data_IF_260890028989
#
_entry.id   IF_260890028989
#
_cell.length_a   1.000
_cell.length_b   1.000
_cell.length_c   1.000
_cell.angle_alpha   90.00
_cell.angle_beta   90.00
_cell.angle_gamma   90.00
#
_symmetry.space_group_name_H-M   'P 1'
#
loop_
_entity.id
_entity.type
_entity.pdbx_description
1 polymer ?
#
# COMPACT_ATOMS: atom_id res chain seq x y z
N UNK A 1 -0.95 -54.67 -5.14
CA UNK A 1 -0.76 -53.78 -5.93
C UNK A 1 -2.09 -53.37 -6.46
N UNK A 2 -3.23 -52.21 -5.48
CA UNK A 2 -4.25 -51.48 -5.82
C UNK A 2 -3.97 -50.18 -5.89
N UNK A 3 -3.26 -49.62 -6.78
CA UNK A 3 -3.15 -47.88 -6.80
C UNK A 3 -4.49 -47.06 -6.77
N UNK A 4 -4.18 -46.01 -6.35
CA UNK A 4 -5.08 -44.67 -6.68
C UNK A 4 -6.41 -44.69 -6.76
N UNK A 5 -7.68 -44.20 -5.62
CA UNK A 5 -8.38 -43.87 -5.39
C UNK A 5 -8.70 -43.23 -4.49
N UNK A 6 -7.75 -41.83 -3.65
CA UNK A 6 -8.80 -41.16 -2.43
C UNK A 6 -8.46 -40.26 -2.26
N UNK A 7 -7.12 -39.40 -2.96
CA UNK A 7 -7.06 -37.70 -2.54
C UNK A 7 -6.81 -36.86 -3.55
N UNK A 8 -7.54 -36.83 -4.05
CA UNK A 8 -7.95 -35.49 -5.03
C UNK A 8 -9.03 -35.09 -4.60
N UNK A 9 -8.90 -33.77 -3.68
CA UNK A 9 -9.64 -32.73 -3.41
C UNK A 9 -8.64 -32.06 -2.64
N UNK A 10 -7.82 -31.17 -3.42
CA UNK A 10 -6.81 -30.42 -2.28
C UNK A 10 -7.29 -28.29 -3.29
N UNK A 11 -8.33 -28.59 -4.05
CA UNK A 11 -8.39 -27.21 -4.72
C UNK A 11 -8.92 -26.08 -3.64
N UNK A 12 -8.67 -26.24 -2.71
CA UNK A 12 -9.33 -25.03 -1.63
C UNK A 12 -9.12 -24.83 -0.38
N UNK A 13 -7.46 -25.16 -0.54
CA UNK A 13 -6.92 -24.45 0.88
C UNK A 13 -6.45 -23.64 0.40
N UNK A 14 -6.38 -22.22 1.33
CA UNK A 14 -5.73 -20.90 0.41
C UNK A 14 -4.41 -21.48 0.49
N UNK A 15 -3.81 -20.62 -0.56
CA UNK A 15 -2.49 -20.30 -0.88
C UNK A 15 -1.70 -19.60 0.48
N UNK A 16 -0.98 -19.78 1.23
CA UNK A 16 -0.46 -18.90 2.22
C UNK A 16 1.06 -19.08 2.25
N UNK A 17 1.26 -17.65 1.76
CA UNK A 17 3.09 -17.25 1.60
C UNK A 17 3.71 -17.67 2.91
N UNK A 18 4.98 -17.78 3.06
CA UNK A 18 6.25 -17.87 3.67
C UNK A 18 6.60 -16.99 4.39
N UNK A 19 7.11 -16.86 5.43
CA UNK A 19 7.52 -15.00 5.79
C UNK A 19 7.44 -14.29 5.58
N UNK A 20 8.26 -13.59 4.71
CA UNK A 20 8.70 -12.04 4.60
C UNK A 20 7.07 -11.92 3.56
N UNK A 21 6.31 -13.00 2.35
CA UNK A 21 5.73 -12.55 1.69
C UNK A 21 4.47 -12.87 2.36
N UNK A 22 4.47 -13.54 3.52
CA UNK A 22 2.92 -13.61 4.15
C UNK A 22 2.95 -12.21 4.68
N UNK A 23 3.37 -11.54 5.25
CA UNK A 23 3.88 -10.26 5.60
C UNK A 23 2.98 -9.15 4.70
N UNK A 24 3.48 -9.09 3.33
CA UNK A 24 3.36 -8.34 2.20
C UNK A 24 1.83 -8.48 2.00
N UNK A 25 1.63 -9.84 1.51
CA UNK A 25 0.20 -10.65 1.50
C UNK A 25 -0.44 -10.06 2.66
N UNK A 26 -0.49 -9.99 3.94
CA UNK A 26 -1.37 -9.35 4.85
C UNK A 26 -1.43 -8.17 4.78
N UNK A 27 -0.82 -7.35 4.38
CA UNK A 27 -0.55 -5.76 4.47
C UNK A 27 -0.99 -5.50 2.77
N UNK A 28 -1.42 -6.40 2.11
CA UNK A 28 -1.80 -6.25 0.92
C UNK A 28 -3.15 -6.77 0.50
N UNK A 29 -4.01 -7.30 2.00
CA UNK A 29 -5.32 -7.71 1.50
C UNK A 29 -6.18 -6.72 2.09
N UNK A 30 -7.68 -6.48 1.39
CA UNK A 30 -8.62 -5.88 1.88
C UNK A 30 -8.91 -6.13 2.76
N UNK A 31 -8.98 -7.30 4.33
CA UNK A 31 -9.72 -7.22 5.02
C UNK A 31 -8.29 -6.37 6.45
N UNK A 32 -9.30 -5.57 7.07
CA UNK A 32 -8.48 -5.05 8.23
C UNK A 32 -7.92 -5.71 9.00
N UNK A 33 -8.57 -6.88 9.35
CA UNK A 33 -8.02 -8.02 10.22
C UNK A 33 -6.67 -8.37 10.10
N UNK A 34 -6.49 -9.13 8.59
CA UNK A 34 -5.63 -8.79 8.26
C UNK A 34 -4.39 -8.59 8.26
N UNK A 35 -4.39 -6.69 7.93
CA UNK A 35 -3.38 -5.75 7.77
C UNK A 35 -3.25 -5.56 9.25
N UNK A 36 -3.68 -5.50 10.36
CA UNK A 36 -3.63 -5.67 12.04
C UNK A 36 -2.57 -6.31 12.15
N UNK A 37 -2.92 -7.66 11.87
CA UNK A 37 -2.35 -8.99 11.90
C UNK A 37 -0.70 -8.72 10.84
N UNK A 38 -0.72 -8.34 10.24
CA UNK A 38 0.63 -7.95 9.39
C UNK A 38 1.20 -7.09 9.94
N UNK A 39 0.43 -5.78 10.34
CA UNK A 39 1.67 -4.90 11.53
C UNK A 39 2.03 -5.43 12.40
N UNK A 40 1.47 -5.97 13.39
CA UNK A 40 1.54 -6.56 14.95
C UNK A 40 2.78 -7.45 14.83
N UNK A 41 2.79 -8.25 13.45
CA UNK A 41 4.18 -9.06 13.96
C UNK A 41 5.17 -8.22 12.96
N UNK A 42 4.61 -6.87 12.04
CA UNK A 42 6.04 -6.49 12.24
C UNK A 42 6.31 -5.53 13.14
N UNK A 43 5.85 -5.61 14.30
CA UNK A 43 6.48 -4.84 15.02
C UNK A 43 7.33 -5.49 16.11
N UNK A 44 6.93 -6.85 16.02
CA UNK A 44 7.86 -8.10 16.80
C UNK A 44 9.10 -8.29 15.72
N UNK A 45 8.88 -8.39 15.22
CA UNK A 45 10.05 -8.76 14.01
C UNK A 45 10.91 -7.84 13.40
N UNK A 46 10.92 -7.08 13.58
CA UNK A 46 11.62 -5.44 12.23
C UNK A 46 10.67 -5.09 11.22
N UNK A 47 10.81 -4.58 10.75
CA UNK A 47 10.44 -3.74 9.22
C UNK A 47 11.59 -3.69 8.27
N UNK A 48 11.50 -4.81 7.19
CA UNK A 48 12.03 -4.93 5.94
C UNK A 48 11.94 -3.33 5.11
N UNK A 49 13.06 -3.19 4.38
CA UNK A 49 13.05 -1.70 3.74
C UNK A 49 12.21 -2.04 2.66
N UNK A 50 12.22 -3.20 1.56
CA UNK A 50 10.79 -3.47 0.76
C UNK A 50 9.35 -3.21 0.96
N UNK A 51 9.20 -3.04 2.43
CA UNK A 51 7.75 -2.66 3.23
C UNK A 51 7.41 -1.27 3.82
N UNK A 52 8.83 -0.47 3.43
CA UNK A 52 8.47 0.97 3.92
C UNK A 52 7.49 1.50 2.90
N UNK A 53 7.50 1.43 1.83
CA UNK A 53 6.64 2.13 1.03
C UNK A 53 5.07 2.03 1.04
N UNK A 54 4.75 0.53 1.48
CA UNK A 54 3.85 -0.41 1.87
C UNK A 54 3.15 0.72 3.10
N UNK A 55 4.10 0.56 4.12
CA UNK A 55 3.98 1.08 5.75
C UNK A 55 3.40 2.54 5.00
N UNK A 56 4.00 3.41 4.72
CA UNK A 56 3.79 4.66 4.22
C UNK A 56 2.57 4.83 4.04
N UNK A 57 1.85 4.27 2.71
CA UNK A 57 1.19 4.65 1.68
C UNK A 57 -0.38 4.07 3.05
N UNK A 58 -0.11 3.25 3.53
CA UNK A 58 -1.04 2.53 4.46
C UNK A 58 -1.04 4.05 5.37
N UNK A 59 -0.61 4.28 6.18
CA UNK A 59 -0.43 5.89 6.81
C UNK A 59 -0.80 7.00 6.48
N UNK A 60 -0.49 7.12 5.12
CA UNK A 60 -1.39 8.48 4.79
C UNK A 60 -2.31 8.13 3.94
N UNK A 61 -3.06 6.93 3.43
CA UNK A 61 -4.39 7.02 2.69
C UNK A 61 -4.96 6.08 3.21
N UNK A 62 -4.77 4.97 3.72
CA UNK A 62 -5.83 4.35 4.50
C UNK A 62 -6.83 4.99 4.92
N UNK A 63 -8.48 4.05 4.66
CA UNK A 63 -9.60 4.70 5.30
C UNK A 63 -9.84 4.92 7.01
N UNK A 64 -9.01 3.40 7.23
CA UNK A 64 -9.32 2.94 9.12
C UNK A 64 -8.13 3.71 9.24
N UNK A 65 -8.35 4.84 10.30
CA UNK A 65 -7.40 5.79 10.95
C UNK A 65 -6.35 4.59 11.92
N UNK A 66 -7.07 3.76 12.57
CA UNK A 66 -6.21 3.00 13.55
C UNK A 66 -5.13 2.07 12.52
N UNK A 67 -5.17 1.98 11.55
CA UNK A 67 -4.56 1.06 10.18
C UNK A 67 -3.54 2.23 10.33
N UNK A 68 -4.15 4.02 9.37
CA UNK A 68 -3.00 4.47 9.67
C UNK A 68 -2.10 4.96 11.16
N UNK A 69 -2.26 4.97 11.92
CA UNK A 69 -2.08 5.35 13.25
C UNK A 69 -0.52 4.22 13.57
N UNK A 70 -1.00 2.74 13.15
CA UNK A 70 -0.15 2.11 13.60
C UNK A 70 1.26 2.22 12.70
N UNK A 71 0.42 1.90 11.29
CA UNK A 71 1.60 1.77 10.28
C UNK A 71 2.35 3.52 10.40
N UNK A 72 1.78 4.69 10.44
CA UNK A 72 2.70 5.59 10.62
C UNK A 72 3.87 5.51 11.69
N UNK A 73 3.23 4.84 12.80
CA UNK A 73 4.49 4.14 14.28
C UNK A 73 5.33 3.53 13.73
N UNK A 74 5.33 2.48 12.76
CA UNK A 74 6.34 1.43 12.32
C UNK A 74 6.80 2.31 11.48
N UNK A 75 6.46 2.84 10.46
CA UNK A 75 7.26 3.74 9.35
C UNK A 75 8.39 4.88 10.09
N UNK A 76 7.86 5.58 11.32
CA UNK A 76 8.67 6.34 12.11
C UNK A 76 9.64 5.60 12.82
N UNK A 77 9.35 4.51 13.19
CA UNK A 77 10.45 4.00 13.82
C UNK A 77 11.84 3.28 12.61
N UNK A 78 11.41 3.29 12.00
CA UNK A 78 12.57 2.44 10.77
C UNK A 78 12.85 3.23 9.60
N UNK A 79 12.13 4.48 9.28
CA UNK A 79 12.33 5.68 7.99
C UNK A 79 13.34 6.48 8.85
N UNK A 80 14.42 6.23 7.88
CA UNK A 80 15.32 7.38 8.14
C UNK A 80 15.08 8.24 7.76
N UNK A 81 16.00 9.77 8.71
CA UNK A 81 15.44 10.83 9.23
C UNK A 81 14.68 11.91 8.17
N UNK A 82 15.59 12.09 7.28
CA UNK A 82 15.54 12.66 6.03
C UNK A 82 13.95 12.53 5.34
N UNK A 83 13.47 11.11 5.36
CA UNK A 83 12.60 10.93 5.22
C UNK A 83 11.34 11.09 6.09
N UNK A 84 11.36 10.60 7.23
CA UNK A 84 10.62 11.10 8.23
C UNK A 84 10.46 12.59 8.23
N UNK A 85 11.13 12.93 8.11
CA UNK A 85 11.14 14.47 8.12
C UNK A 85 10.45 15.37 6.98
N UNK A 86 10.56 14.58 6.09
CA UNK A 86 10.03 14.77 4.37
C UNK A 86 8.07 14.31 4.68
N UNK A 87 7.94 13.50 5.22
CA UNK A 87 6.56 13.35 5.09
C UNK A 87 5.82 13.40 6.67
N UNK A 88 6.44 13.97 7.57
CA UNK A 88 5.88 14.25 8.98
C UNK A 88 4.75 15.39 9.17
N UNK A 89 4.88 16.62 7.65
CA UNK A 89 4.24 17.31 7.33
C UNK A 89 3.15 17.54 7.36
N UNK A 90 3.09 16.69 5.92
CA UNK A 90 2.32 15.96 4.85
C UNK A 90 1.12 14.59 5.90
N UNK A 91 1.43 13.93 7.09
CA UNK A 91 0.49 13.29 7.69
C UNK A 91 -0.60 14.36 8.38
N UNK A 92 -0.87 15.58 8.30
CA UNK A 92 -2.15 16.46 8.74
C UNK A 92 -3.13 16.80 7.72
N UNK A 93 -2.44 16.04 6.46
CA UNK A 93 -3.71 16.44 5.57
C UNK A 93 -4.71 15.04 5.67
N UNK A 94 -6.19 15.46 5.48
CA UNK A 94 -6.68 14.27 4.69
C UNK A 94 -7.06 14.02 3.28
N UNK A 95 -6.48 13.79 3.00
CA UNK A 95 -5.56 13.42 1.25
C UNK A 95 -7.34 12.92 0.77
N UNK A 96 -8.40 12.50 1.07
CA UNK A 96 -9.42 12.95 0.35
C UNK A 96 -10.13 13.71 0.18
N UNK A 97 -9.93 14.74 0.40
CA UNK A 97 -11.27 15.84 0.67
C UNK A 97 -9.91 16.95 0.49
N UNK A 98 -8.78 17.74 0.87
CA UNK A 98 -7.82 18.58 1.06
C UNK A 98 -6.98 18.43 0.04
N UNK A 99 -6.82 17.32 -0.79
CA UNK A 99 -6.10 17.87 -1.94
C UNK A 99 -6.87 17.59 -3.48
N UNK A 100 -6.25 18.07 -4.19
CA UNK A 100 -6.51 18.07 -5.56
C UNK A 100 -5.86 16.82 -6.49
N UNK A 101 -6.00 16.52 -8.05
CA UNK A 101 -5.44 15.23 -8.31
C UNK A 101 -3.40 16.03 -8.60
N UNK A 102 -3.97 17.50 -8.45
CA UNK A 102 -2.53 17.86 -9.41
C UNK A 102 -1.49 18.21 -7.97
N UNK A 103 -2.05 18.58 -6.73
CA UNK A 103 -1.48 17.95 -5.52
C UNK A 103 -0.68 16.87 -4.80
N UNK A 104 -1.97 15.97 -5.59
CA UNK A 104 -1.47 14.46 -5.18
C UNK A 104 -0.32 14.21 -5.60
N UNK A 105 -0.52 13.99 -7.09
CA UNK A 105 0.96 14.05 -8.13
C UNK A 105 2.07 14.63 -7.91
N UNK A 106 2.00 16.05 -7.53
CA UNK A 106 2.76 17.11 -7.21
C UNK A 106 3.85 16.17 -5.87
N UNK A 107 3.27 15.64 -4.72
CA UNK A 107 3.68 14.93 -3.64
C UNK A 107 4.03 13.44 -3.82
N UNK A 108 3.45 12.85 -4.83
CA UNK A 108 3.94 11.20 -5.08
C UNK A 108 5.16 11.36 -6.00
N UNK A 109 5.57 12.43 -6.72
CA UNK A 109 6.39 12.80 -7.57
C UNK A 109 7.77 13.31 -6.85
N UNK A 110 7.49 14.08 -6.01
CA UNK A 110 8.60 14.35 -4.63
C UNK A 110 8.85 13.65 -3.97
N UNK A 111 7.88 12.76 -3.30
CA UNK A 111 8.70 11.79 -2.14
C UNK A 111 9.18 10.24 -3.04
N UNK A 112 8.46 10.28 -4.82
CA UNK A 112 9.32 8.88 -5.08
C UNK A 112 10.86 9.28 -5.68
N UNK A 113 11.01 10.57 -5.04
CA UNK A 113 12.82 10.36 -5.79
C UNK A 113 13.51 9.63 -4.05
N UNK A 114 12.78 9.62 -3.44
CA UNK A 114 13.85 8.51 -2.44
C UNK A 114 13.99 7.22 -2.70
N UNK A 115 15.06 6.77 -3.26
CA UNK A 115 15.12 5.19 -3.69
C UNK A 115 14.88 4.35 -2.80
N UNK A 116 14.49 4.27 -1.75
CA UNK A 116 13.45 3.48 -1.04
C UNK A 116 12.01 3.21 -1.07
N UNK A 117 11.76 4.46 -2.01
CA UNK A 117 10.09 4.49 -2.07
C UNK A 117 10.24 3.91 -3.43
N UNK A 118 9.52 2.74 -3.48
CA UNK A 118 8.88 2.40 -4.68
C UNK A 118 7.84 3.14 -5.09
N UNK A 119 8.27 3.50 -6.31
CA UNK A 119 7.58 4.87 -7.14
C UNK A 119 6.19 3.82 -7.92
N UNK A 120 5.95 2.33 -8.00
CA UNK A 120 5.07 2.04 -9.32
C UNK A 120 3.83 1.87 -7.56
N UNK A 121 4.37 1.31 -6.73
CA UNK A 121 3.55 0.88 -5.52
C UNK A 121 2.70 1.93 -4.50
N UNK A 122 3.66 3.33 -4.58
CA UNK A 122 3.16 4.19 -4.47
C UNK A 122 2.08 4.94 -5.02
N UNK A 123 2.08 4.96 -6.07
CA UNK A 123 1.07 5.49 -7.23
C UNK A 123 -0.26 4.26 -7.15
N UNK A 124 0.09 2.90 -7.03
CA UNK A 124 -0.97 2.18 -7.58
C UNK A 124 -1.91 1.82 -5.51
N UNK A 125 -0.76 2.69 -4.85
CA UNK A 125 -2.13 2.48 -3.58
C UNK A 125 -2.96 3.65 -3.13
N UNK A 126 -2.27 5.08 -4.12
CA UNK A 126 -3.19 6.43 -3.75
C UNK A 126 -4.17 5.98 -4.79
N UNK A 127 -4.10 5.20 -5.83
CA UNK A 127 -5.16 5.04 -6.51
C UNK A 127 -6.10 4.53 -5.96
N UNK A 128 -5.54 3.19 -5.11
CA UNK A 128 -6.68 1.98 -4.71
C UNK A 128 -7.29 3.09 -3.27
N UNK A 129 -6.32 3.77 -2.44
CA UNK A 129 -7.08 4.36 -1.21
C UNK A 129 -7.99 5.39 -1.34
N UNK A 130 -7.57 6.41 -2.08
CA UNK A 130 -8.13 7.45 -2.23
C UNK A 130 -8.37 8.00 -3.39
N UNK A 131 -7.94 6.99 -4.54
CA UNK A 131 -9.08 7.24 -5.81
C UNK A 131 -8.10 8.54 -6.80
N UNK A 132 -6.79 8.86 -5.73
CA UNK A 132 -6.06 10.18 -6.54
C UNK A 132 -4.94 9.64 -7.18
N UNK A 133 -4.13 10.85 -7.73
CA UNK A 133 -2.84 10.21 -8.36
C UNK A 133 -2.53 9.30 -9.63
N UNK A 134 -3.52 9.59 -10.38
CA UNK A 134 -4.24 9.04 -11.58
C UNK A 134 -2.83 9.67 -12.62
N UNK A 135 -2.61 11.15 -12.28
CA UNK A 135 -1.61 11.61 -13.50
C UNK A 135 -0.25 11.19 -12.93
N UNK A 136 -0.11 11.15 -11.71
CA UNK A 136 1.19 10.32 -11.67
C UNK A 136 1.27 9.35 -12.10
N UNK A 137 0.20 8.43 -12.14
CA UNK A 137 0.53 6.91 -12.63
C UNK A 137 0.79 6.53 -14.13
N UNK A 138 -0.10 7.64 -14.96
CA UNK A 138 0.26 8.00 -16.53
C UNK A 138 1.59 8.25 -16.67
N UNK A 139 1.78 9.51 -15.82
CA UNK A 139 3.67 9.71 -16.34
C UNK A 139 4.35 8.51 -16.08
N UNK A 140 3.95 7.86 -15.15
CA UNK A 140 5.28 6.79 -14.86
C UNK A 140 5.12 5.60 -14.58
N UNK A 141 3.96 5.41 -15.49
CA UNK A 141 3.82 3.80 -16.02
C UNK A 141 3.63 3.36 -14.90
N UNK A 142 2.83 2.86 -14.13
CA UNK A 142 2.96 2.52 -13.03
C UNK A 142 2.03 1.31 -12.91
N UNK A 143 0.89 1.00 -13.73
CA UNK A 143 0.07 0.21 -13.47
C UNK A 143 -0.12 0.05 -15.52
N UNK A 144 -1.16 -0.82 -15.40
CA UNK A 144 -2.10 -0.84 -16.91
C UNK A 144 -2.87 0.53 -17.13
N UNK A 145 -2.77 0.99 -18.40
CA UNK A 145 -3.26 2.28 -18.38
C UNK A 145 -4.81 1.91 -18.43
N UNK A 146 -6.04 1.07 -18.85
CA UNK A 146 -6.84 1.07 -18.28
C UNK A 146 -7.40 0.66 -17.54
N UNK A 147 -7.21 0.24 -16.27
CA UNK A 147 -7.22 0.22 -14.34
C UNK A 147 -6.68 1.74 -14.34
N UNK A 148 -5.53 2.24 -14.52
CA UNK A 148 -5.52 3.52 -14.25
C UNK A 148 -7.18 4.68 -14.45
N UNK A 149 -7.21 4.23 -15.90
CA UNK A 149 -8.46 5.55 -16.56
C UNK A 149 -9.40 4.76 -15.85
N UNK A 150 -10.21 3.61 -15.96
CA UNK A 150 -11.25 2.90 -15.12
C UNK A 150 -11.30 3.18 -13.83
N UNK A 151 -10.19 3.58 -13.18
CA UNK A 151 -10.35 4.36 -11.45
C UNK A 151 -10.49 5.47 -11.37
N UNK A 152 -9.88 6.26 -12.77
CA UNK A 152 -10.28 7.78 -12.49
C UNK A 152 -11.68 8.16 -13.27
N UNK A 153 -12.82 7.57 -13.95
CA UNK A 153 -13.17 7.30 -14.91
C UNK A 153 -14.74 7.07 -13.82
N UNK A 154 -14.64 6.28 -12.79
CA UNK A 154 -15.47 5.95 -12.18
C UNK A 154 -15.98 6.72 -10.50
N UNK A 155 -14.85 7.84 -10.70
CA UNK A 155 -14.73 9.39 -9.38
C UNK A 155 -15.74 10.02 -10.44
N UNK A 156 -15.83 10.48 -11.89
CA UNK A 156 -16.41 11.38 -13.03
C UNK A 156 -17.90 10.77 -13.14
N UNK A 157 -18.44 9.84 -12.58
CA UNK A 157 -19.91 9.58 -13.04
C UNK A 157 -20.54 11.25 -12.26
N UNK A 158 -21.05 11.84 -13.56
CA UNK A 158 -22.07 12.99 -13.90
C UNK A 158 -23.20 12.27 -12.86
#
# INVERSE_FOLDING_TARGET
MKKIKQYLSAKDVPFVPAGLDKLRWMLESDSEEDIFLGLALLKGGGVPETLLTRLLALSLFHHNEKIRRKAKGLFAAEAPTSLYDFVKKKWRYDYRYSMDEQQISAFLSEISQDKRINKQELGNLALKFIHKGGKFCLENHTGNIIDILSSLCRQNRL
#
